data_IF_005593132374
#
_entry.id   IF_005593132374
#
_cell.length_a   1.000
_cell.length_b   1.000
_cell.length_c   1.000
_cell.angle_alpha   90.00
_cell.angle_beta   90.00
_cell.angle_gamma   90.00
#
_symmetry.space_group_name_H-M   'P 1'
#
loop_
_entity.id
_entity.type
_entity.pdbx_description
1 polymer ?
#
# COMPACT_ATOMS: atom_id res chain seq x y z
N UNK A 1 -0.22 -7.45 4.63
CA UNK A 1 0.85 -7.58 5.82
C UNK A 1 0.82 -6.48 6.56
N UNK A 2 0.01 -5.95 6.29
CA UNK A 2 0.01 -4.47 7.26
C UNK A 2 0.92 -3.12 6.36
N UNK A 3 0.99 -2.02 7.37
CA UNK A 3 1.81 -0.93 6.79
C UNK A 3 3.27 -0.76 6.71
N UNK A 4 3.95 -1.74 8.01
CA UNK A 4 5.31 -2.25 7.86
C UNK A 4 5.83 -2.57 9.21
N UNK A 5 5.05 -2.27 10.35
CA UNK A 5 4.94 -2.48 11.54
C UNK A 5 4.68 -4.32 11.63
N UNK A 6 5.23 -5.26 12.22
CA UNK A 6 4.64 -6.75 12.36
C UNK A 6 3.88 -6.26 13.17
N UNK A 7 3.35 -6.08 14.16
CA UNK A 7 2.25 -6.26 15.48
C UNK A 7 1.06 -5.66 14.73
N UNK A 8 1.00 -4.86 12.86
CA UNK A 8 -0.46 -4.21 12.43
C UNK A 8 -0.51 -5.67 11.52
N UNK A 9 0.53 -7.12 11.73
CA UNK A 9 -0.12 -8.10 10.81
C UNK A 9 -1.78 -8.83 11.13
N UNK A 10 -2.80 -8.79 10.58
CA UNK A 10 -3.81 -9.19 10.92
C UNK A 10 -3.59 -10.77 11.88
N UNK A 11 -4.44 -11.39 12.65
CA UNK A 11 -4.27 -12.49 12.93
C UNK A 11 -5.06 -13.70 12.82
N UNK A 12 -5.42 -13.26 11.67
CA UNK A 12 -6.01 -13.97 10.31
C UNK A 12 -4.78 -14.46 9.60
N UNK A 13 -3.93 -13.44 9.06
CA UNK A 13 -2.46 -12.99 8.12
C UNK A 13 -1.62 -13.56 8.61
N UNK A 14 -1.57 -13.69 10.08
CA UNK A 14 -0.32 -14.56 10.55
C UNK A 14 -0.50 -16.14 10.72
N UNK A 15 -1.96 -16.28 10.89
CA UNK A 15 -2.61 -18.26 10.86
C UNK A 15 -2.07 -18.23 9.15
N UNK A 16 -2.01 -17.66 7.93
CA UNK A 16 -2.30 -17.74 6.86
C UNK A 16 -0.66 -17.93 6.21
N UNK A 17 0.14 -16.97 7.16
CA UNK A 17 1.76 -17.28 6.86
C UNK A 17 2.18 -18.52 7.52
N UNK A 18 1.92 -19.24 8.39
CA UNK A 18 1.96 -20.18 9.41
C UNK A 18 2.17 -21.41 8.91
N UNK A 19 0.99 -21.32 8.76
CA UNK A 19 -0.24 -22.50 8.03
C UNK A 19 0.84 -23.09 6.66
N UNK A 20 1.06 -21.73 5.96
CA UNK A 20 1.44 -22.24 4.32
C UNK A 20 2.75 -22.86 3.85
N UNK A 21 2.74 -23.90 2.95
CA UNK A 21 3.65 -24.68 3.22
C UNK A 21 5.36 -23.80 2.81
N UNK A 22 4.74 -22.48 1.48
CA UNK A 22 5.84 -21.64 1.54
C UNK A 22 5.11 -20.35 1.17
N UNK A 23 6.22 -19.39 1.75
CA UNK A 23 5.23 -17.66 1.78
C UNK A 23 6.37 -16.94 0.55
N UNK A 24 5.53 -16.72 -0.37
CA UNK A 24 6.17 -15.93 -0.91
C UNK A 24 6.30 -14.42 -1.34
N UNK A 25 7.48 -13.82 -1.24
CA UNK A 25 7.43 -11.84 -0.95
C UNK A 25 7.72 -11.14 -2.44
N UNK A 26 7.08 -10.56 -2.81
CA UNK A 26 7.54 -9.84 -3.94
C UNK A 26 8.80 -8.78 -3.77
N UNK A 27 9.89 -8.78 -4.57
CA UNK A 27 11.01 -7.67 -4.81
C UNK A 27 11.19 -7.35 -5.85
N UNK A 28 12.08 -6.64 -6.09
CA UNK A 28 12.82 -5.81 -7.14
C UNK A 28 13.81 -6.45 -7.43
N UNK A 29 14.75 -7.00 -6.39
CA UNK A 29 15.86 -7.96 -7.12
C UNK A 29 16.28 -8.69 -5.85
N UNK A 30 16.38 -10.44 -6.10
CA UNK A 30 16.73 -11.65 -5.42
C UNK A 30 17.53 -11.04 -3.72
N UNK A 31 19.03 -10.37 -4.78
CA UNK A 31 19.60 -10.44 -4.03
C UNK A 31 19.63 -9.20 -2.65
N UNK A 32 17.80 -8.37 -2.81
CA UNK A 32 17.50 -7.29 -1.38
C UNK A 32 16.15 -8.34 -1.14
N UNK A 33 16.41 -7.78 0.27
CA UNK A 33 15.51 -8.11 1.26
C UNK A 33 14.12 -7.02 0.83
N UNK A 34 13.22 -7.02 0.29
CA UNK A 34 11.88 -6.85 0.04
C UNK A 34 11.07 -6.17 1.67
N UNK A 35 10.17 -5.21 1.85
CA UNK A 35 9.63 -4.55 2.94
C UNK A 35 8.60 -5.75 3.23
N UNK A 36 7.70 -6.30 2.45
CA UNK A 36 7.01 -7.69 2.70
C UNK A 36 7.64 -8.09 3.69
N UNK A 37 8.99 -8.92 2.61
CA UNK A 37 9.73 -9.98 3.74
C UNK A 37 10.47 -9.91 5.29
N UNK A 38 10.39 -8.45 5.05
CA UNK A 38 11.23 -8.06 7.05
C UNK A 38 9.83 -8.03 8.04
N UNK A 39 8.67 -8.22 7.48
CA UNK A 39 7.76 -8.25 8.31
C UNK A 39 7.15 -9.86 8.44
N UNK A 40 7.64 -10.49 7.23
CA UNK A 40 7.09 -12.01 7.03
C UNK A 40 7.90 -13.10 8.40
N UNK A 41 9.60 -12.48 7.99
CA UNK A 41 10.14 -13.11 8.73
C UNK A 41 10.06 -12.92 10.37
N UNK A 42 9.25 -11.77 10.96
CA UNK A 42 8.80 -12.18 12.64
C UNK A 42 7.96 -13.39 12.69
N UNK A 43 7.19 -13.55 11.44
CA UNK A 43 6.37 -14.87 11.81
C UNK A 43 6.66 -16.00 11.51
N UNK A 44 7.51 -16.45 9.93
CA UNK A 44 7.68 -17.56 9.88
C UNK A 44 9.59 -17.46 9.49
N UNK A 45 10.17 -18.90 9.02
CA UNK A 45 11.55 -19.05 9.26
C UNK A 45 11.78 -18.64 7.56
N UNK A 46 12.90 -18.23 7.53
CA UNK A 46 13.41 -18.14 6.46
C UNK A 46 13.77 -19.06 5.41
N UNK A 47 13.63 -20.20 6.25
CA UNK A 47 13.73 -21.62 4.83
C UNK A 47 11.98 -21.92 4.00
N UNK A 48 11.36 -20.73 4.61
CA UNK A 48 10.02 -21.02 4.18
C UNK A 48 9.63 -20.19 2.96
N UNK A 49 10.65 -19.03 2.96
CA UNK A 49 10.28 -17.59 2.53
C UNK A 49 10.84 -18.17 1.25
N UNK A 50 9.78 -17.36 0.11
CA UNK A 50 10.52 -17.29 -1.71
C UNK A 50 10.22 -16.41 -2.36
N UNK A 51 11.48 -15.61 -2.65
CA UNK A 51 11.41 -14.25 -3.58
C UNK A 51 11.26 -14.20 -4.45
N UNK A 52 10.72 -13.19 -5.27
CA UNK A 52 9.50 -13.16 -6.26
C UNK A 52 9.91 -12.47 -6.89
N UNK A 53 10.26 -12.17 -8.36
CA UNK A 53 10.79 -10.61 -8.37
C UNK A 53 9.78 -10.14 -9.78
N UNK A 54 9.23 -8.77 -9.11
CA UNK A 54 7.99 -7.91 -9.48
C UNK A 54 8.42 -7.00 -10.07
N UNK A 55 8.10 -6.79 -11.22
CA UNK A 55 8.44 -5.12 -11.54
C UNK A 55 7.47 -4.08 -11.31
N UNK A 56 8.18 -3.56 -9.85
CA UNK A 56 7.43 -2.81 -9.10
C UNK A 56 7.37 -1.96 -9.54
N UNK A 57 8.55 -1.01 -10.19
CA UNK A 57 8.87 -0.23 -10.93
C UNK A 57 9.08 0.45 -12.37
N UNK A 58 8.59 -0.72 -12.62
CA UNK A 58 8.22 -0.79 -14.46
C UNK A 58 7.16 0.18 -15.17
N UNK A 59 7.15 1.41 -15.15
CA UNK A 59 6.01 2.24 -15.68
C UNK A 59 5.83 2.81 -17.09
N UNK A 60 7.15 2.80 -17.78
CA UNK A 60 7.05 3.44 -18.95
C UNK A 60 6.72 2.17 -20.17
N UNK A 61 6.94 0.77 -20.16
CA UNK A 61 6.95 0.25 -20.50
C UNK A 61 6.05 -0.92 -20.29
N UNK A 62 4.82 -0.84 -20.85
CA UNK A 62 3.33 -1.93 -20.54
C UNK A 62 3.85 -3.26 -20.77
N UNK A 63 4.47 -3.23 -22.13
CA UNK A 63 4.65 -5.18 -22.79
C UNK A 63 5.63 -6.00 -21.50
N UNK A 64 7.21 -4.70 -21.30
CA UNK A 64 7.80 -5.37 -19.86
C UNK A 64 7.35 -5.81 -18.75
N UNK A 65 6.13 -4.92 -18.27
CA UNK A 65 5.56 -5.07 -17.41
C UNK A 65 4.71 -6.10 -17.25
N UNK A 66 3.89 -6.84 -18.22
CA UNK A 66 3.43 -7.63 -18.62
C UNK A 66 4.02 -9.06 -18.22
N UNK A 67 4.97 -8.66 -18.96
CA UNK A 67 6.26 -9.88 -19.45
C UNK A 67 6.54 -10.16 -17.89
N UNK A 68 6.71 -9.44 -16.50
CA UNK A 68 7.67 -9.34 -15.61
C UNK A 68 6.26 -10.16 -14.55
N UNK A 69 4.95 -9.67 -15.35
CA UNK A 69 3.94 -10.53 -14.37
C UNK A 69 3.56 -11.56 -14.64
N UNK A 70 3.97 -12.15 -15.47
CA UNK A 70 3.60 -13.55 -16.54
C UNK A 70 4.77 -14.36 -15.94
N UNK A 71 5.84 -13.78 -15.76
CA UNK A 71 7.42 -14.39 -15.12
C UNK A 71 7.12 -14.76 -13.85
N UNK A 72 6.74 -13.62 -13.61
CA UNK A 72 6.62 -14.01 -11.82
C UNK A 72 5.05 -15.04 -10.92
N UNK A 73 3.96 -14.74 -12.14
CA UNK A 73 3.31 -15.27 -12.00
C UNK A 73 3.70 -17.18 -12.13
N UNK A 74 4.21 -17.37 -13.50
CA UNK A 74 4.93 -18.90 -13.50
C UNK A 74 5.88 -19.08 -12.68
N UNK A 75 6.38 -18.61 -12.13
CA UNK A 75 7.45 -18.89 -10.63
C UNK A 75 6.17 -19.44 -9.82
N UNK A 76 5.10 -18.47 -9.39
CA UNK A 76 4.14 -19.09 -8.06
C UNK A 76 3.53 -20.07 -8.65
N UNK A 77 3.10 -20.32 -10.11
CA UNK A 77 2.29 -21.53 -10.53
C UNK A 77 3.51 -22.79 -10.19
N UNK A 78 4.25 -22.33 -9.88
CA UNK A 78 5.43 -23.65 -9.87
C UNK A 78 4.91 -24.14 -8.49
N UNK A 79 5.50 -23.12 -8.13
CA UNK A 79 5.46 -23.43 -6.16
C UNK A 79 3.81 -24.23 -5.96
N UNK A 80 2.73 -23.66 -6.29
CA UNK A 80 1.57 -24.34 -6.42
C UNK A 80 1.22 -25.49 -6.37
N UNK A 81 2.22 -25.96 -7.98
CA UNK A 81 2.33 -27.50 -8.56
C UNK A 81 2.78 -28.22 -7.35
N UNK A 82 3.54 -27.77 -6.27
CA UNK A 82 4.96 -28.48 -5.37
C UNK A 82 4.66 -28.49 -4.30
N UNK A 83 3.53 -27.52 -3.87
CA UNK A 83 2.74 -27.63 -2.52
C UNK A 83 1.57 -27.24 -2.12
N UNK A 84 0.69 -27.67 -1.22
CA UNK A 84 -0.87 -27.97 -1.20
C UNK A 84 -0.93 -26.42 -0.76
N UNK A 85 -0.25 -25.87 0.22
CA UNK A 85 -0.79 -24.34 0.17
C UNK A 85 0.44 -23.15 -0.19
N UNK A 86 0.23 -22.03 -0.39
CA UNK A 86 1.31 -21.17 -1.34
C UNK A 86 0.59 -19.68 -0.46
N UNK A 87 1.14 -18.95 0.36
CA UNK A 87 1.18 -17.32 0.64
C UNK A 87 1.30 -16.31 -0.14
N UNK A 88 1.25 -15.84 -0.28
CA UNK A 88 1.61 -14.18 -0.88
C UNK A 88 1.61 -13.25 -0.04
N UNK A 89 2.48 -12.43 0.24
CA UNK A 89 2.70 -11.55 1.02
C UNK A 89 2.97 -10.74 0.66
N UNK A 90 2.39 -9.39 1.01
CA UNK A 90 1.91 -8.10 0.44
C UNK A 90 1.88 -6.67 1.20
N UNK A 91 2.65 -5.56 0.80
CA UNK A 91 2.07 -4.47 1.84
C UNK A 91 0.65 -4.10 2.12
N UNK A 92 0.25 -3.78 3.21
CA UNK A 92 -0.88 -3.38 3.81
C UNK A 92 -2.01 -4.28 3.46
N UNK A 93 -2.81 -3.95 2.53
CA UNK A 93 -4.01 -4.59 2.15
C UNK A 93 -4.30 -5.12 0.78
N UNK A 94 -4.57 -6.55 0.23
CA UNK A 94 -4.52 -7.16 -0.91
C UNK A 94 -5.46 -6.11 -2.18
N UNK A 95 -6.39 -5.38 -1.80
CA UNK A 95 -7.76 -5.44 -2.78
C UNK A 95 -7.21 -3.79 -2.90
N UNK A 96 -6.17 -3.19 -1.76
CA UNK A 96 -5.98 -1.78 -2.27
C UNK A 96 -4.70 -1.63 -2.95
N UNK A 97 -4.95 -0.74 -4.06
CA UNK A 97 -3.17 -0.83 -4.66
C UNK A 97 -2.14 -1.51 -4.94
N UNK A 98 -2.62 -2.76 -4.91
CA UNK A 98 -1.87 -3.99 -4.86
C UNK A 98 -1.52 -4.17 -6.22
N UNK A 99 -0.11 -4.75 -6.45
CA UNK A 99 0.14 -5.89 -7.46
C UNK A 99 -0.59 -7.15 -7.77
N UNK A 100 -1.37 -7.79 -6.24
CA UNK A 100 -1.61 -8.85 -6.11
C UNK A 100 -2.79 -9.66 -7.42
N UNK A 101 -3.62 -8.23 -7.47
CA UNK A 101 -5.00 -8.60 -8.41
C UNK A 101 -3.79 -9.15 -9.47
N UNK A 102 -3.26 -8.45 -10.02
CA UNK A 102 -2.36 -9.46 -11.73
C UNK A 102 -1.44 -10.65 -11.20
N UNK A 103 -1.28 -10.87 -10.16
CA UNK A 103 -0.40 -12.85 -10.12
C UNK A 103 -2.16 -12.98 -9.73
N UNK A 104 -3.40 -12.78 -9.18
CA UNK A 104 -4.22 -13.85 -8.94
C UNK A 104 -4.73 -13.97 -10.58
N UNK A 105 -4.94 -12.97 -11.23
CA UNK A 105 -5.54 -13.62 -12.40
C UNK A 105 -4.56 -13.88 -13.62
N UNK A 106 -3.36 -14.32 -13.27
CA UNK A 106 -2.18 -14.51 -13.90
C UNK A 106 -1.96 -16.50 -13.71
N UNK A 107 -2.20 -16.55 -11.99
CA UNK A 107 -2.76 -17.70 -11.68
C UNK A 107 -3.96 -18.52 -11.92
N UNK A 108 -5.18 -17.52 -11.84
CA UNK A 108 -5.93 -18.39 -12.28
C UNK A 108 -5.79 -18.84 -13.45
N UNK A 109 -5.26 -18.32 -14.95
CA UNK A 109 -5.08 -18.60 -16.07
C UNK A 109 -4.11 -19.82 -16.12
N UNK A 110 -2.93 -19.72 -15.22
CA UNK A 110 -1.73 -21.02 -15.48
C UNK A 110 -2.24 -22.24 -14.11
N UNK A 111 -3.12 -22.31 -13.46
CA UNK A 111 -3.61 -23.27 -12.49
C UNK A 111 -4.81 -23.19 -12.25
N UNK A 112 -5.61 -23.24 -13.32
CA UNK A 112 -7.12 -23.25 -12.93
C UNK A 112 -7.75 -24.33 -12.23
N UNK A 113 -8.60 -23.78 -11.45
CA UNK A 113 -9.19 -24.65 -10.26
C UNK A 113 -8.48 -24.07 -8.87
N UNK A 114 -7.42 -23.57 -8.91
CA UNK A 114 -6.62 -22.41 -7.96
C UNK A 114 -7.75 -21.71 -6.73
N UNK A 115 -8.20 -22.60 -5.31
CA UNK A 115 -8.45 -21.49 -4.44
C UNK A 115 -7.65 -20.35 -3.85
N UNK A 116 -8.15 -19.15 -4.20
CA UNK A 116 -7.54 -18.20 -4.19
C UNK A 116 -8.37 -17.13 -2.60
N UNK A 117 -7.94 -17.26 -1.94
CA UNK A 117 -7.74 -16.74 -0.68
C UNK A 117 -7.63 -14.88 -0.21
N UNK A 118 -7.93 -14.09 -0.15
CA UNK A 118 -7.54 -12.67 0.32
C UNK A 118 -7.95 -12.57 1.81
N UNK A 119 -6.64 -12.20 2.36
CA UNK A 119 -6.77 -12.01 4.23
C UNK A 119 -6.81 -10.40 4.01
N UNK A 120 -7.61 -9.53 4.47
CA UNK A 120 -7.64 -8.22 4.96
C UNK A 120 -6.27 -7.63 5.31
N UNK A 121 -5.34 -6.59 4.78
CA UNK A 121 -4.68 -6.19 5.96
C UNK A 121 -5.07 -4.30 6.46
N UNK A 122 -4.28 -3.79 7.32
CA UNK A 122 -4.18 -2.70 7.69
C UNK A 122 -3.72 -1.80 6.13
N UNK A 123 -3.80 -0.83 5.89
CA UNK A 123 -3.43 0.02 5.12
C UNK A 123 -2.70 1.33 6.01
N UNK A 124 -1.97 2.13 4.91
CA UNK A 124 -0.95 3.24 5.43
C UNK A 124 -1.80 4.21 5.70
N UNK A 125 -2.89 4.42 5.15
CA UNK A 125 -4.04 5.41 5.41
C UNK A 125 -4.53 5.25 7.34
N UNK A 126 -4.45 3.89 7.50
CA UNK A 126 -5.04 3.77 9.09
C UNK A 126 -4.21 3.54 9.85
N UNK A 127 -3.04 3.59 9.57
CA UNK A 127 -1.40 3.75 10.47
C UNK A 127 -1.44 5.18 10.81
N UNK A 128 -0.97 5.91 9.38
CA UNK A 128 -0.72 7.18 9.79
C UNK A 128 -1.98 8.04 10.21
N UNK A 129 -3.10 7.40 9.88
CA UNK A 129 -4.79 8.00 10.69
C UNK A 129 -4.12 7.64 12.35
N UNK A 130 -4.01 6.80 12.40
CA UNK A 130 -3.74 6.24 14.28
C UNK A 130 -2.85 6.51 14.93
N UNK A 131 -1.91 7.20 14.15
CA UNK A 131 -0.39 7.98 14.59
C UNK A 131 -0.25 9.56 14.69
N UNK A 132 -1.21 9.77 13.89
CA UNK A 132 -1.08 11.50 13.33
C UNK A 132 -2.60 12.26 14.12
N UNK A 133 -3.31 11.09 14.89
CA UNK A 133 -4.60 11.49 15.02
C UNK A 133 -5.84 12.18 14.31
N UNK A 134 -4.94 11.73 13.16
CA UNK A 134 -6.37 12.49 12.05
C UNK A 134 -7.66 11.44 11.68
N UNK A 135 -9.01 12.17 11.80
CA UNK A 135 -9.93 11.26 11.84
C UNK A 135 -10.32 11.07 10.47
N UNK A 136 -10.40 10.07 9.56
CA UNK A 136 -10.49 9.65 8.63
C UNK A 136 -11.78 10.11 8.08
N UNK A 137 -12.51 9.71 8.54
CA UNK A 137 -14.40 10.25 8.67
C UNK A 137 -15.24 9.72 9.88
N UNK A 138 -16.49 11.08 9.49
CA UNK A 138 -16.87 11.05 11.06
C UNK A 138 -18.44 11.25 9.96
N UNK A 139 -19.52 10.51 10.45
CA UNK A 139 -21.19 10.53 10.42
C UNK A 139 -21.17 10.61 8.41
N UNK A 140 -21.46 11.25 7.80
CA UNK A 140 -21.63 11.14 6.27
C UNK A 140 -20.67 11.52 5.46
N UNK A 141 -19.25 11.99 6.13
CA UNK A 141 -18.11 12.48 4.99
C UNK A 141 -17.62 11.39 3.86
N UNK A 142 -17.86 11.58 2.92
CA UNK A 142 -16.57 11.06 1.82
C UNK A 142 -15.64 10.47 2.67
N UNK A 143 -15.17 9.76 1.95
CA UNK A 143 -13.36 9.18 1.95
C UNK A 143 -12.90 9.03 0.47
N UNK A 144 -12.13 9.87 -0.23
CA UNK A 144 -11.58 9.66 -1.42
C UNK A 144 -9.84 8.92 -1.45
N UNK A 145 -9.76 7.92 -2.01
CA UNK A 145 -8.50 7.59 -2.43
C UNK A 145 -8.09 7.98 -3.70
N UNK A 146 -6.45 8.36 -3.75
CA UNK A 146 -6.65 8.81 -4.69
C UNK A 146 -4.68 8.63 -5.36
N UNK A 147 -4.16 7.59 -6.12
CA UNK A 147 -3.35 7.18 -6.41
C UNK A 147 -2.62 8.32 -6.93
N UNK A 148 -1.41 8.80 -6.78
CA UNK A 148 -0.75 10.42 -7.33
C UNK A 148 0.20 9.65 -7.84
N UNK A 149 0.22 8.71 -8.88
CA UNK A 149 1.33 8.50 -10.04
C UNK A 149 1.36 9.01 -11.69
N UNK A 150 0.30 9.81 -11.68
CA UNK A 150 0.02 10.31 -13.32
C UNK A 150 -0.33 11.83 -13.12
N UNK A 151 0.18 12.14 -11.83
CA UNK A 151 0.39 13.96 -12.13
C UNK A 151 -0.81 14.89 -10.79
N UNK A 152 -1.02 15.57 -10.20
CA UNK A 152 -1.99 15.84 -9.10
C UNK A 152 -3.13 16.36 -9.62
N UNK A 153 -3.93 16.31 -10.98
CA UNK A 153 -4.83 17.34 -11.36
C UNK A 153 -5.94 16.56 -10.41
N UNK A 154 -6.40 15.18 -10.78
CA UNK A 154 -7.06 14.12 -10.13
C UNK A 154 -7.17 14.14 -8.29
N UNK A 155 -6.20 14.88 -7.83
CA UNK A 155 -5.71 15.06 -6.43
C UNK A 155 -6.73 16.44 -6.13
N UNK A 156 -6.41 17.53 -6.78
CA UNK A 156 -6.74 18.88 -6.88
C UNK A 156 -8.24 18.58 -7.10
N UNK A 157 -8.70 17.81 -7.80
CA UNK A 157 -10.42 17.57 -8.06
C UNK A 157 -10.59 17.40 -6.35
N UNK A 158 -10.52 15.96 -6.24
CA UNK A 158 -10.41 15.62 -4.97
C UNK A 158 -10.71 16.73 -3.87
N UNK A 159 -9.47 17.23 -3.68
CA UNK A 159 -8.98 18.27 -2.56
C UNK A 159 -10.02 19.15 -2.29
N UNK A 160 -10.66 20.06 -3.13
CA UNK A 160 -12.11 21.04 -3.63
C UNK A 160 -13.10 20.17 -3.16
N UNK A 161 -13.59 19.04 -2.91
CA UNK A 161 -14.79 18.30 -2.52
C UNK A 161 -14.77 18.39 -1.14
N UNK A 162 -15.44 17.94 -0.57
CA UNK A 162 -16.18 17.81 0.95
C UNK A 162 -15.54 17.28 2.39
N UNK A 163 -15.15 15.90 1.51
CA UNK A 163 -14.38 14.92 2.33
C UNK A 163 -13.24 14.59 2.58
N UNK A 164 -12.55 13.50 3.14
CA UNK A 164 -11.32 13.39 3.85
C UNK A 164 -10.73 12.99 2.09
N UNK A 165 -9.21 13.46 1.67
CA UNK A 165 -8.64 12.89 0.47
C UNK A 165 -7.27 12.62 1.39
N UNK A 166 -7.21 10.87 0.61
CA UNK A 166 -5.75 10.23 0.66
C UNK A 166 -5.32 9.86 -0.50
N UNK A 167 -3.94 10.50 -0.40
CA UNK A 167 -3.01 10.55 -1.79
C UNK A 167 -2.27 9.60 -1.12
N UNK A 168 -2.00 8.56 -2.32
CA UNK A 168 -0.80 7.44 -1.63
C UNK A 168 -0.29 7.58 -3.28
N UNK A 169 1.33 7.19 -3.35
CA UNK A 169 2.45 6.95 -4.36
C UNK A 169 2.62 8.06 -4.86
N UNK A 170 2.56 9.15 -3.64
CA UNK A 170 2.85 10.76 -4.20
C UNK A 170 4.30 11.14 -4.09
N UNK A 171 5.12 10.48 -3.35
CA UNK A 171 6.38 10.98 -3.06
C UNK A 171 7.29 11.54 -4.22
N UNK A 172 7.18 11.08 -5.76
CA UNK A 172 7.50 12.06 -6.95
C UNK A 172 7.21 13.11 -7.19
N UNK A 173 6.24 13.48 -7.03
CA UNK A 173 4.81 14.53 -7.34
C UNK A 173 4.86 15.17 -5.87
N UNK A 174 5.88 15.50 -4.62
CA UNK A 174 5.36 16.22 -3.25
C UNK A 174 5.66 17.08 -3.82
N UNK A 175 6.15 18.52 -4.88
CA UNK A 175 6.11 19.77 -5.00
C UNK A 175 4.73 20.01 -5.70
N UNK A 176 3.80 19.14 -6.86
CA UNK A 176 2.66 19.29 -7.41
C UNK A 176 1.43 19.22 -6.26
N UNK A 177 1.69 18.30 -4.92
CA UNK A 177 0.78 18.03 -3.67
C UNK A 177 0.77 18.91 -3.18
N UNK A 178 1.73 19.44 -2.78
CA UNK A 178 2.33 20.95 -1.95
C UNK A 178 1.34 22.09 -2.39
N UNK A 179 1.50 22.09 -3.74
CA UNK A 179 0.83 23.35 -4.72
C UNK A 179 -0.67 23.26 -4.67
N UNK A 180 -0.70 21.85 -4.65
CA UNK A 180 -2.73 21.35 -4.70
C UNK A 180 -2.93 21.97 -3.15
N UNK A 181 -2.26 21.20 -2.23
CA UNK A 181 -3.16 21.54 -1.03
C UNK A 181 -3.07 23.02 -0.46
N UNK A 182 -1.89 23.65 -1.21
CA UNK A 182 -2.24 25.05 -1.02
C UNK A 182 -3.11 25.92 -1.50
N UNK A 183 -3.25 25.83 -2.85
CA UNK A 183 -4.02 26.12 -3.27
C UNK A 183 -5.41 25.95 -2.88
N UNK A 184 -6.03 25.04 -2.35
CA UNK A 184 -7.45 24.39 -2.01
C UNK A 184 -7.31 24.61 -0.62
N UNK A 185 -6.46 25.36 0.33
CA UNK A 185 -6.07 26.00 1.79
C UNK A 185 -6.54 24.71 2.47
N UNK A 186 -5.96 23.03 2.29
CA UNK A 186 -6.09 21.94 2.72
C UNK A 186 -4.50 22.12 3.72
N UNK A 187 -3.62 22.16 2.97
CA UNK A 187 -1.91 22.13 3.60
C UNK A 187 -2.02 22.08 5.10
N UNK A 188 -2.83 23.34 5.89
CA UNK A 188 -2.31 23.09 7.20
C UNK A 188 -2.86 21.92 8.11
N UNK A 189 -3.91 21.32 7.81
CA UNK A 189 -4.84 20.56 8.89
C UNK A 189 -4.27 18.71 7.79
N UNK A 190 -3.51 18.88 7.37
CA UNK A 190 -3.03 17.42 6.62
C UNK A 190 -1.42 17.14 7.13
N UNK A 191 -1.65 16.25 6.89
CA UNK A 191 -0.43 14.60 7.46
C UNK A 191 0.43 14.69 6.41
N UNK A 192 1.51 13.57 6.35
CA UNK A 192 2.00 12.94 5.63
C UNK A 192 2.88 11.72 6.32
N UNK A 193 2.82 10.92 5.70
CA UNK A 193 4.05 9.63 6.38
C UNK A 193 4.96 9.00 5.24
N UNK A 194 5.80 8.27 5.76
CA UNK A 194 6.60 7.58 4.83
C UNK A 194 7.41 6.38 5.24
N UNK A 195 7.81 5.37 4.93
CA UNK A 195 8.13 4.39 5.61
C UNK A 195 7.54 3.89 6.87
N UNK A 196 6.28 4.19 6.98
CA UNK A 196 5.04 3.98 8.16
C UNK A 196 6.00 2.15 8.96
N UNK A 197 6.27 2.06 10.14
CA UNK A 197 6.58 1.22 10.94
C UNK A 197 7.88 0.20 10.61
N UNK A 198 9.30 1.20 9.69
CA UNK A 198 10.01 0.66 9.13
C UNK A 198 11.10 2.01 9.82
N UNK A 199 12.32 1.54 9.75
CA UNK A 199 13.16 2.37 10.79
C UNK A 199 13.60 3.62 9.92
N UNK A 200 13.48 4.21 8.92
CA UNK A 200 13.04 5.04 8.05
C UNK A 200 11.80 6.29 7.32
N UNK A 201 11.45 6.10 9.45
CA UNK A 201 9.88 6.27 9.16
C UNK A 201 9.89 7.65 9.65
N UNK A 202 8.74 8.20 8.79
CA UNK A 202 8.72 10.01 8.91
C UNK A 202 6.99 10.19 9.19
N UNK A 203 6.86 11.05 10.09
CA UNK A 203 5.10 11.48 9.93
C UNK A 203 5.61 13.06 10.47
N UNK A 204 4.69 13.71 9.44
CA UNK A 204 5.25 14.93 9.56
C UNK A 204 3.39 16.25 8.93
N UNK A 205 3.29 17.74 9.64
CA UNK A 205 2.96 18.02 8.84
C UNK A 205 2.78 18.35 7.22
N UNK A 206 2.05 18.57 6.60
CA UNK A 206 1.82 18.81 5.05
C UNK A 206 2.74 20.02 4.76
N UNK A 207 2.57 20.97 5.78
CA UNK A 207 3.35 22.40 5.89
C UNK A 207 4.54 22.28 5.75
N UNK A 208 4.92 21.37 6.18
CA UNK A 208 6.47 20.96 5.95
C UNK A 208 7.25 20.44 4.74
N UNK A 209 5.93 20.34 3.89
CA UNK A 209 6.32 19.32 2.56
C UNK A 209 6.86 20.69 1.78
N UNK A 210 8.79 20.74 1.55
CA UNK A 210 9.47 21.72 1.03
C UNK A 210 9.04 21.58 -1.16
N UNK A 211 8.75 19.95 -1.14
CA UNK A 211 8.84 19.91 -2.74
C UNK A 211 9.63 18.73 -3.08
N UNK A 212 10.50 18.31 -2.01
CA UNK A 212 11.75 17.87 -2.59
C UNK A 212 11.46 15.97 -2.75
N UNK A 213 11.62 15.26 -3.07
CA UNK A 213 11.02 13.92 -3.44
C UNK A 213 11.22 12.92 -2.29
N UNK A 214 10.11 12.40 -1.97
CA UNK A 214 10.07 11.19 -0.83
C UNK A 214 9.81 9.80 -1.24
N UNK A 215 10.37 8.82 -0.71
CA UNK A 215 10.03 7.47 -1.00
C UNK A 215 8.76 7.43 -1.73
N UNK A 216 9.04 6.14 -2.62
CA UNK A 216 7.09 6.11 -2.79
C UNK A 216 6.40 5.45 -2.17
N UNK A 217 6.84 4.68 -1.09
CA UNK A 217 5.11 4.70 -0.15
C UNK A 217 5.20 5.50 0.97
N UNK A 218 5.33 6.96 0.21
CA UNK A 218 4.74 8.31 1.07
C UNK A 218 2.83 8.20 1.04
N UNK A 219 2.38 8.27 1.94
CA UNK A 219 0.55 8.81 1.93
C UNK A 219 0.41 9.55 2.72
N UNK A 220 -0.36 9.99 2.48
CA UNK A 220 -0.86 11.81 2.84
C UNK A 220 -2.22 11.99 3.30
N UNK A 221 -3.07 12.46 4.35
CA UNK A 221 -4.04 12.46 4.93
C UNK A 221 -4.30 13.97 4.74
N UNK A 222 -5.42 14.41 3.59
CA UNK A 222 -6.16 15.85 4.26
C UNK A 222 -7.61 15.64 4.46
N UNK A 223 -7.48 15.65 5.87
CA UNK A 223 -8.63 15.46 6.55
C UNK A 223 -9.85 16.30 6.00
N UNK A 224 -11.39 16.04 6.38
CA UNK A 224 -12.91 16.79 5.75
C UNK A 224 -12.44 18.11 6.95
N UNK A 225 -12.81 19.30 5.96
CA UNK A 225 -12.71 20.45 7.11
C UNK A 225 -14.34 19.99 8.00
N UNK A 226 -13.96 20.42 9.63
CA UNK A 226 -15.02 20.09 10.28
C UNK A 226 -15.11 21.48 11.42
N UNK A 227 -16.07 22.60 9.94
CA UNK A 227 -16.54 23.50 11.24
C UNK A 227 -17.42 23.57 12.26
N UNK A 228 -17.35 22.82 12.70
CA UNK A 228 -18.92 22.35 14.02
C UNK A 228 -18.02 21.56 14.92
N UNK A 229 -18.90 21.66 15.90
CA UNK A 229 -18.50 21.01 17.79
C UNK A 229 -18.47 19.66 17.56
N UNK A 230 -18.29 18.61 18.46
CA UNK A 230 -18.76 17.22 18.51
C UNK A 230 -19.66 16.40 18.10
N UNK A 231 -19.49 15.93 17.27
CA UNK A 231 -21.04 15.26 16.00
C UNK A 231 -21.47 16.02 15.31
N UNK A 232 -21.10 17.53 14.69
CA UNK A 232 -21.56 18.26 13.71
C UNK A 232 -21.71 17.74 12.76
N UNK A 233 -21.10 16.13 12.00
CA UNK A 233 -21.54 15.77 11.29
C UNK A 233 -22.66 14.54 10.98
N UNK A 234 -23.18 14.36 12.29
CA UNK A 234 -24.15 13.18 12.52
C UNK A 234 -25.60 13.61 12.25
#
# INVERSE_FOLDING_TARGET
MGPGDPELVTVKGVNALREADVVVVPVMDTMERGRAEATVLHYVPEEKVVRVVFALNERSDRGRREAAWDAAGGRVAELLRAHDAVAFATIGDPNVYSTFTYLAQTIDALVPGTVIETVPGITAMQDLAARSGAVLTEGTEPLTLVPVTAGATVLKEALAGPGTVVAYKFGRQAHEVAEALRETGRIEDAVWGSALGLTEESIRPAADLDGAPLPYLSTLIAPARRDGGRGGKL
#
